data_IF_288635191225
#
_entry.id   IF_288635191225
#
_cell.length_a   1.000
_cell.length_b   1.000
_cell.length_c   1.000
_cell.angle_alpha   90.00
_cell.angle_beta   90.00
_cell.angle_gamma   90.00
#
_symmetry.space_group_name_H-M   'P 1'
#
loop_
_entity.id
_entity.type
_entity.pdbx_description
1 polymer ?
#
# COMPACT_ATOMS: atom_id res chain seq x y z
N UNK A 1 35.17 11.34 -77.28
CA UNK A 1 34.09 11.19 -77.89
C UNK A 1 33.61 9.44 -77.05
N UNK A 2 32.62 9.37 -76.66
CA UNK A 2 32.27 8.05 -75.46
C UNK A 2 32.96 7.00 -74.52
N UNK A 3 33.40 7.67 -73.32
CA UNK A 3 32.49 7.06 -72.17
C UNK A 3 32.70 5.41 -71.68
N UNK A 4 34.08 5.01 -71.01
CA UNK A 4 33.90 3.92 -70.17
C UNK A 4 32.34 3.87 -69.32
N UNK A 5 31.50 2.30 -69.51
CA UNK A 5 30.65 2.52 -68.02
C UNK A 5 31.34 1.17 -67.49
N UNK A 6 31.38 1.48 -66.37
CA UNK A 6 31.98 1.04 -64.98
C UNK A 6 30.56 0.26 -64.37
N UNK A 7 30.71 -0.90 -64.58
CA UNK A 7 29.14 -1.22 -63.67
C UNK A 7 29.56 -1.73 -62.04
N UNK A 8 28.74 -0.58 -60.91
CA UNK A 8 29.17 -0.70 -59.90
C UNK A 8 27.85 -1.71 -59.42
N UNK A 9 28.15 -3.09 -58.64
CA UNK A 9 26.87 -3.76 -57.83
C UNK A 9 27.41 -3.27 -56.78
N UNK A 10 25.93 -2.60 -56.13
CA UNK A 10 25.53 -2.11 -54.95
C UNK A 10 24.85 -3.45 -54.39
N UNK A 11 25.71 -4.22 -53.49
CA UNK A 11 24.78 -5.08 -52.51
C UNK A 11 24.18 -4.32 -51.10
N UNK A 12 22.86 -3.98 -51.26
CA UNK A 12 22.24 -3.82 -50.11
C UNK A 12 21.79 -4.82 -49.23
N UNK A 13 22.84 -4.79 -48.40
CA UNK A 13 22.57 -5.66 -47.08
C UNK A 13 21.28 -4.47 -46.01
N UNK A 14 20.50 -5.26 -46.53
CA UNK A 14 19.29 -5.15 -45.69
C UNK A 14 19.58 -5.25 -43.86
N UNK A 15 20.30 -4.85 -43.39
CA UNK A 15 20.80 -5.12 -41.62
C UNK A 15 19.21 -4.89 -41.06
N UNK A 16 18.27 -5.81 -40.81
CA UNK A 16 16.77 -5.88 -40.31
C UNK A 16 17.97 -5.93 -38.65
N UNK A 17 17.65 -4.41 -37.91
CA UNK A 17 18.12 -4.23 -36.80
C UNK A 17 17.39 -5.07 -35.72
N UNK A 18 16.96 -6.38 -35.20
CA UNK A 18 16.48 -6.67 -34.53
C UNK A 18 16.83 -5.91 -33.11
N UNK A 19 15.79 -4.83 -32.95
CA UNK A 19 15.95 -4.62 -31.60
C UNK A 19 15.56 -5.77 -30.84
N UNK A 20 16.22 -6.57 -29.77
CA UNK A 20 16.09 -7.24 -28.61
C UNK A 20 15.23 -6.08 -27.44
N UNK A 21 14.16 -6.31 -26.93
CA UNK A 21 13.59 -5.69 -26.53
C UNK A 21 14.52 -6.89 -24.91
N UNK A 22 15.71 -5.98 -24.51
CA UNK A 22 16.25 -5.74 -23.21
C UNK A 22 15.14 -5.22 -22.08
N UNK A 23 14.31 -6.33 -21.66
CA UNK A 23 13.77 -5.79 -20.58
C UNK A 23 14.04 -5.73 -19.42
N UNK A 24 15.31 -5.15 -19.22
CA UNK A 24 16.18 -4.11 -17.67
C UNK A 24 15.13 -3.86 -16.57
N UNK A 25 14.02 -4.71 -16.15
CA UNK A 25 13.34 -4.60 -15.55
C UNK A 25 14.15 -5.41 -14.06
N UNK A 26 14.21 -4.87 -13.04
CA UNK A 26 14.61 -5.08 -11.59
C UNK A 26 13.46 -6.05 -11.16
N UNK A 27 13.95 -7.47 -11.74
CA UNK A 27 13.22 -7.89 -11.55
C UNK A 27 12.73 -9.36 -10.43
N UNK A 28 11.34 -9.09 -9.88
CA UNK A 28 10.88 -10.10 -8.84
C UNK A 28 11.36 -11.10 -8.85
N UNK A 29 12.02 -12.24 -8.05
CA UNK A 29 12.35 -13.23 -7.77
C UNK A 29 11.24 -14.35 -8.13
N UNK A 30 9.79 -13.46 -8.15
CA UNK A 30 8.49 -14.14 -7.78
C UNK A 30 7.72 -13.72 -9.17
N UNK A 31 6.76 -14.47 -9.55
CA UNK A 31 6.32 -14.16 -10.86
C UNK A 31 4.96 -12.61 -10.42
N UNK A 32 4.93 -12.42 -11.11
CA UNK A 32 4.39 -10.93 -11.11
C UNK A 32 5.17 -9.61 -10.99
N UNK A 33 3.77 -8.38 -11.29
CA UNK A 33 4.84 -6.93 -10.60
C UNK A 33 4.44 -6.57 -9.09
N UNK A 34 5.21 -6.61 -8.59
CA UNK A 34 5.09 -6.26 -7.13
C UNK A 34 5.67 -4.93 -6.88
N UNK A 35 4.77 -4.07 -5.62
CA UNK A 35 4.83 -2.53 -5.57
C UNK A 35 5.52 -2.95 -3.99
N UNK A 36 6.46 -2.38 -2.94
CA UNK A 36 6.19 -2.30 -1.63
C UNK A 36 5.36 -0.76 -1.29
N UNK A 37 4.43 -0.91 -0.27
CA UNK A 37 4.01 0.02 0.20
C UNK A 37 3.83 -0.09 1.64
N UNK A 38 4.59 1.14 2.37
CA UNK A 38 4.64 1.38 3.86
C UNK A 38 3.29 1.33 4.30
N UNK A 39 3.46 0.78 5.75
CA UNK A 39 1.96 0.82 6.53
C UNK A 39 2.10 2.17 6.90
N UNK A 40 0.68 3.07 6.64
CA UNK A 40 1.15 3.91 7.71
C UNK A 40 0.05 4.17 8.80
N UNK A 41 -0.46 2.95 9.36
CA UNK A 41 -0.61 2.59 10.70
C UNK A 41 -0.06 2.78 12.06
N UNK A 42 1.44 2.95 11.74
CA UNK A 42 2.60 2.71 12.56
C UNK A 42 3.09 4.04 12.68
N UNK A 43 2.41 5.43 12.16
CA UNK A 43 3.32 7.01 12.36
C UNK A 43 3.51 7.20 13.53
N UNK A 44 3.69 6.38 14.41
CA UNK A 44 3.91 7.26 15.74
C UNK A 44 5.22 7.38 16.51
N UNK A 45 6.21 7.71 15.48
CA UNK A 45 6.88 8.64 16.06
C UNK A 45 6.79 9.93 15.06
N UNK A 46 6.42 11.15 15.66
CA UNK A 46 6.70 12.39 14.89
C UNK A 46 7.57 12.69 14.04
N UNK A 47 8.66 12.18 13.69
CA UNK A 47 9.91 12.53 13.77
C UNK A 47 10.61 11.57 12.51
N UNK A 48 9.75 11.05 11.68
CA UNK A 48 10.48 9.89 10.47
C UNK A 48 9.45 10.39 9.46
N UNK A 49 9.64 11.11 8.44
CA UNK A 49 9.37 10.77 7.15
C UNK A 49 9.72 9.69 6.21
N UNK A 50 9.07 9.13 5.67
CA UNK A 50 9.13 7.97 4.34
C UNK A 50 8.72 7.75 3.49
N UNK A 51 9.24 7.94 2.26
CA UNK A 51 8.68 7.54 0.89
C UNK A 51 9.74 6.72 -0.31
N UNK A 52 8.47 5.70 -0.40
CA UNK A 52 9.53 4.62 -1.31
C UNK A 52 9.17 5.03 -3.03
N UNK A 53 10.41 5.29 -3.97
CA UNK A 53 10.32 5.25 -5.21
C UNK A 53 10.29 3.95 -6.00
N UNK A 54 9.73 3.41 -6.48
CA UNK A 54 9.86 2.19 -7.66
C UNK A 54 10.55 2.75 -8.76
N UNK A 55 11.42 2.09 -9.50
CA UNK A 55 11.87 2.20 -11.07
C UNK A 55 11.77 0.65 -11.25
N UNK A 56 12.21 0.28 -12.73
CA UNK A 56 12.64 -0.70 -13.66
C UNK A 56 14.21 -0.97 -12.96
N UNK A 57 14.63 -0.30 -12.27
CA UNK A 57 15.94 -0.61 -11.74
C UNK A 57 16.00 -1.47 -9.96
N UNK A 58 15.44 -0.86 -9.53
CA UNK A 58 15.08 -1.14 -8.13
C UNK A 58 14.34 -0.77 -7.35
N UNK A 59 14.23 -1.02 -6.13
CA UNK A 59 13.30 0.28 -5.20
C UNK A 59 14.14 1.03 -4.21
N UNK A 60 13.81 2.25 -4.14
CA UNK A 60 14.60 3.25 -3.15
C UNK A 60 13.72 3.56 -2.51
N UNK A 61 13.98 3.92 -0.98
CA UNK A 61 13.67 4.28 0.28
C UNK A 61 14.30 5.48 0.33
N UNK A 62 13.41 6.88 0.56
CA UNK A 62 13.88 8.10 1.02
C UNK A 62 13.32 7.81 2.55
N UNK A 63 14.29 8.15 3.71
CA UNK A 63 13.78 8.68 4.77
C UNK A 63 14.50 10.08 5.46
N UNK A 64 13.74 10.82 6.18
CA UNK A 64 14.00 11.93 6.43
C UNK A 64 13.73 12.00 8.05
N UNK A 65 14.92 12.27 8.85
CA UNK A 65 14.74 12.45 10.61
C UNK A 65 14.70 13.64 11.00
N UNK A 66 13.99 14.08 11.75
CA UNK A 66 13.54 15.47 11.93
C UNK A 66 13.95 15.92 13.74
N UNK A 67 13.50 14.42 14.23
CA UNK A 67 13.78 14.84 15.94
C UNK A 67 15.24 14.68 16.04
N UNK A 68 15.15 14.63 17.51
CA UNK A 68 16.76 15.27 18.27
C UNK A 68 17.23 13.73 18.01
N UNK A 69 18.86 13.93 17.89
CA UNK A 69 20.05 12.81 18.57
C UNK A 69 19.78 12.10 17.02
N UNK A 70 20.06 10.95 16.81
CA UNK A 70 20.55 10.42 15.59
C UNK A 70 19.15 8.94 15.14
N UNK A 71 19.22 8.62 13.88
CA UNK A 71 18.11 7.66 13.59
C UNK A 71 19.31 7.17 13.02
N UNK A 72 19.67 5.71 13.03
CA UNK A 72 20.26 4.75 11.88
C UNK A 72 19.28 3.45 11.85
N UNK A 73 19.68 3.46 10.08
CA UNK A 73 19.21 2.25 9.39
C UNK A 73 20.03 0.82 9.52
N UNK A 74 19.88 -0.31 10.56
CA UNK A 74 20.37 -1.17 10.62
C UNK A 74 20.60 -2.43 9.22
N UNK A 75 21.60 -2.97 9.11
CA UNK A 75 21.84 -4.11 7.55
C UNK A 75 21.94 -5.52 8.37
N UNK A 76 21.81 -6.21 7.65
CA UNK A 76 21.28 -7.62 8.13
C UNK A 76 22.09 -8.07 9.47
N UNK A 77 22.80 -8.02 10.09
CA UNK A 77 23.82 -8.07 11.04
C UNK A 77 23.51 -7.36 12.23
N UNK A 78 22.21 -6.73 12.05
CA UNK A 78 21.47 -5.81 13.04
C UNK A 78 23.21 -4.23 13.41
N UNK A 79 23.75 -3.82 12.65
CA UNK A 79 24.70 -3.15 12.71
C UNK A 79 24.57 -1.65 11.83
N UNK A 80 24.89 -0.65 11.98
CA UNK A 80 24.19 0.40 11.50
C UNK A 80 25.46 0.97 10.52
N UNK A 81 24.48 1.07 9.37
CA UNK A 81 25.37 1.43 7.93
C UNK A 81 25.17 3.05 7.34
N UNK A 82 23.94 3.53 7.63
CA UNK A 82 23.47 4.60 7.36
C UNK A 82 22.98 5.51 8.73
N UNK A 83 23.46 6.84 9.27
CA UNK A 83 23.11 7.34 10.11
C UNK A 83 22.45 9.09 9.80
N UNK A 84 21.18 9.27 10.17
CA UNK A 84 20.88 10.10 9.67
C UNK A 84 20.28 11.58 11.19
N UNK A 85 21.05 13.21 11.16
CA UNK A 85 20.75 13.58 12.35
C UNK A 85 20.19 14.84 11.53
N UNK A 86 19.96 15.42 12.60
CA UNK A 86 19.45 17.12 12.02
C UNK A 86 20.80 17.47 11.13
N UNK A 87 22.16 17.56 11.23
CA UNK A 87 23.15 18.39 11.06
C UNK A 87 23.95 17.44 9.77
N UNK A 88 22.92 16.34 9.18
CA UNK A 88 23.37 15.60 8.02
C UNK A 88 23.13 14.18 8.14
N UNK A 89 23.98 13.48 7.10
CA UNK A 89 23.44 12.04 6.67
C UNK A 89 24.89 11.72 6.74
N UNK A 90 25.36 10.25 7.19
CA UNK A 90 26.83 9.59 8.10
C UNK A 90 26.84 8.01 7.35
N UNK A 91 27.74 7.90 6.42
CA UNK A 91 27.75 6.43 6.01
C UNK A 91 29.02 5.81 6.68
N UNK A 92 28.54 4.50 6.88
CA UNK A 92 29.83 3.63 7.62
C UNK A 92 30.51 3.03 6.33
N UNK A 93 32.01 3.45 6.24
CA UNK A 93 32.47 3.14 4.86
C UNK A 93 32.95 1.50 5.30
N UNK A 94 33.12 1.00 6.31
CA UNK A 94 33.19 -0.16 6.35
C UNK A 94 32.16 -1.36 6.76
N UNK A 95 31.04 -0.76 6.51
CA UNK A 95 30.36 -1.65 6.45
C UNK A 95 29.55 -2.26 5.16
N UNK A 96 29.19 -3.73 4.59
CA UNK A 96 29.31 -3.43 3.42
C UNK A 96 27.78 -3.39 3.02
N UNK A 97 26.67 -2.92 3.60
CA UNK A 97 25.53 -2.78 3.16
C UNK A 97 25.59 -0.99 2.86
N UNK A 98 26.67 -0.35 3.09
CA UNK A 98 27.18 0.79 2.53
C UNK A 98 26.76 0.66 1.17
N UNK A 99 27.23 -0.34 0.42
CA UNK A 99 28.21 -0.41 -0.78
C UNK A 99 26.88 -1.14 -1.52
N UNK A 100 26.36 -1.94 -0.99
CA UNK A 100 24.79 -2.40 -1.61
C UNK A 100 24.10 -2.08 -1.72
N UNK A 101 23.55 -0.71 -1.03
CA UNK A 101 22.33 -0.15 -1.02
C UNK A 101 22.75 1.12 -2.08
N UNK A 102 23.75 1.69 -2.61
CA UNK A 102 24.12 2.92 -3.47
C UNK A 102 23.30 2.72 -4.82
N UNK A 103 23.14 1.14 -5.45
CA UNK A 103 22.96 1.57 -6.73
C UNK A 103 22.05 0.30 -7.00
N UNK A 104 21.15 0.18 -7.71
CA UNK A 104 20.11 -0.99 -8.02
C UNK A 104 20.81 -2.21 -8.41
N UNK A 105 21.12 -3.12 -7.88
CA UNK A 105 21.92 -4.51 -8.50
C UNK A 105 22.98 -4.82 -7.47
N UNK A 106 23.58 -5.62 -7.66
CA UNK A 106 24.89 -6.12 -7.32
C UNK A 106 26.24 -5.10 -7.67
N UNK A 107 27.14 -4.70 -6.17
CA UNK A 107 27.99 -4.47 -6.55
C UNK A 107 29.43 -4.93 -6.16
N UNK A 108 30.48 -5.19 -6.41
CA UNK A 108 31.60 -5.65 -6.00
C UNK A 108 31.66 -4.77 -5.06
N UNK A 109 31.80 -5.54 -4.01
CA UNK A 109 32.54 -4.89 -2.54
C UNK A 109 33.94 -4.60 -2.83
N UNK A 110 34.36 -3.03 -2.01
CA UNK A 110 35.99 -3.07 -2.25
C UNK A 110 36.96 -3.87 -1.36
N UNK A 111 38.12 -3.97 -2.08
CA UNK A 111 39.14 -5.12 -1.52
C UNK A 111 38.98 -4.62 0.28
N UNK A 112 39.26 -4.16 0.48
CA UNK A 112 39.19 -3.70 2.57
C UNK A 112 37.71 -3.87 3.04
N UNK A 113 36.87 -3.74 2.36
CA UNK A 113 35.36 -3.95 2.77
C UNK A 113 35.10 -5.88 3.10
N UNK A 114 35.81 -6.36 4.44
CA UNK A 114 35.51 -7.94 4.44
C UNK A 114 34.01 -8.02 5.20
N UNK A 115 33.34 -8.65 5.27
CA UNK A 115 32.53 -9.72 6.19
C UNK A 115 33.37 -10.00 7.70
N UNK A 116 34.48 -9.39 7.84
CA UNK A 116 35.04 -9.42 9.34
C UNK A 116 35.34 -8.19 10.27
N UNK A 117 34.64 -7.75 11.39
CA UNK A 117 35.05 -6.70 12.01
C UNK A 117 35.06 -5.29 11.69
N UNK A 118 33.74 -5.14 11.37
CA UNK A 118 33.20 -3.32 10.52
C UNK A 118 34.26 -2.34 12.19
N UNK A 119 35.20 -1.74 11.46
CA UNK A 119 35.37 -0.41 12.04
C UNK A 119 34.61 0.50 12.07
N UNK A 120 34.09 1.09 12.66
CA UNK A 120 32.62 2.56 12.70
C UNK A 120 33.53 3.56 12.37
N UNK A 121 33.78 3.60 10.59
CA UNK A 121 34.36 4.96 10.26
C UNK A 121 33.35 5.43 9.36
N UNK A 122 32.80 6.47 10.30
CA UNK A 122 31.51 7.08 9.82
C UNK A 122 32.18 8.64 8.85
N UNK A 123 31.80 8.59 8.05
CA UNK A 123 31.78 9.83 6.76
C UNK A 123 30.76 10.70 6.84
N UNK A 124 30.73 11.78 6.58
CA UNK A 124 29.30 12.65 6.21
C UNK A 124 29.40 12.67 4.65
N UNK A 125 28.00 12.24 4.32
CA UNK A 125 27.60 12.34 2.77
C UNK A 125 26.75 13.11 2.38
N UNK A 126 25.82 13.69 3.31
CA UNK A 126 25.01 14.48 2.84
C UNK A 126 24.87 15.70 3.80
N UNK A 127 24.82 17.22 4.02
CA UNK A 127 24.38 17.85 4.68
C UNK A 127 22.98 17.97 4.79
N UNK A 128 22.00 17.28 4.71
CA UNK A 128 20.52 16.92 4.35
C UNK A 128 20.50 16.35 5.82
N UNK A 129 18.92 16.69 6.61
CA UNK A 129 18.30 15.60 6.93
C UNK A 129 17.90 14.08 6.57
N UNK A 130 18.24 14.16 5.63
CA UNK A 130 17.31 12.68 4.47
C UNK A 130 18.39 11.80 3.64
N UNK A 131 18.17 11.29 3.20
CA UNK A 131 18.90 9.97 2.32
C UNK A 131 17.86 8.93 1.89
N UNK A 132 18.20 9.22 0.40
CA UNK A 132 17.33 7.64 -0.21
C UNK A 132 18.49 6.65 -0.51
N UNK A 133 18.37 5.28 -0.16
CA UNK A 133 18.40 4.39 -0.77
C UNK A 133 18.68 3.31 -1.29
N UNK A 134 19.03 2.36 -2.34
CA UNK A 134 18.31 0.69 -2.79
C UNK A 134 18.10 0.30 -1.61
N UNK A 135 16.97 -0.24 -1.23
CA UNK A 135 16.80 -1.49 -0.18
C UNK A 135 16.47 -2.63 -0.70
N UNK A 136 17.34 -4.04 -0.52
CA UNK A 136 17.04 -5.42 -1.38
C UNK A 136 15.40 -5.84 -0.69
N UNK A 137 15.21 -5.16 0.80
CA UNK A 137 13.98 -6.08 1.67
C UNK A 137 13.17 -5.24 1.21
N UNK A 138 12.89 -4.64 0.13
CA UNK A 138 11.67 -3.72 -0.75
C UNK A 138 11.45 -4.61 -1.95
N UNK A 139 12.03 -6.33 -2.00
CA UNK A 139 12.17 -6.93 -3.19
C UNK A 139 10.69 -7.98 -2.72
N UNK A 140 10.31 -8.56 -3.53
CA UNK A 140 9.54 -9.76 -3.01
C UNK A 140 10.25 -10.69 -3.59
N UNK A 141 10.88 -11.44 -2.54
CA UNK A 141 11.54 -12.25 -2.84
C UNK A 141 10.79 -13.84 -3.13
N UNK A 142 9.92 -13.69 -2.32
CA UNK A 142 9.11 -15.12 -1.73
C UNK A 142 7.94 -15.19 -2.01
N UNK A 143 6.99 -16.10 -2.11
CA UNK A 143 5.82 -16.01 -2.83
C UNK A 143 4.79 -15.91 -1.67
N UNK A 144 5.32 -16.44 -0.62
CA UNK A 144 4.60 -16.19 0.69
C UNK A 144 5.10 -14.98 1.91
N UNK A 145 6.25 -14.14 1.43
CA UNK A 145 6.82 -12.95 1.81
C UNK A 145 5.35 -11.74 1.75
N UNK A 146 4.63 -11.73 2.68
CA UNK A 146 3.47 -10.64 2.28
C UNK A 146 4.00 -9.50 2.87
N UNK A 147 5.07 -9.21 3.46
CA UNK A 147 5.36 -8.54 4.25
C UNK A 147 6.94 -8.01 4.52
N UNK A 148 7.57 -6.47 4.57
CA UNK A 148 8.90 -6.37 4.70
C UNK A 148 9.07 -5.34 5.75
N UNK A 149 10.49 -5.48 6.23
CA UNK A 149 10.63 -4.31 7.44
C UNK A 149 12.16 -4.44 7.12
N UNK A 150 12.49 -2.86 7.32
CA UNK A 150 13.52 -2.47 7.42
C UNK A 150 13.88 -1.55 9.14
N UNK A 151 14.97 -2.80 9.49
CA UNK A 151 15.10 -2.46 11.22
C UNK A 151 16.20 -1.02 11.00
N UNK A 152 15.37 0.18 11.75
CA UNK A 152 16.24 1.26 12.26
C UNK A 152 16.53 1.38 13.96
N UNK A 153 17.43 2.07 14.48
CA UNK A 153 17.47 2.50 15.75
C UNK A 153 17.73 3.95 15.34
N UNK A 154 16.40 4.68 17.20
CA UNK A 154 16.10 6.18 17.20
C UNK A 154 17.05 5.75 18.18
N UNK A 155 17.99 6.80 18.39
CA UNK A 155 18.71 7.00 19.68
C UNK A 155 19.29 5.69 20.52
N UNK A 156 19.44 4.53 19.58
CA UNK A 156 19.54 3.17 20.27
C UNK A 156 18.71 2.65 20.50
N UNK A 157 16.98 3.22 20.78
CA UNK A 157 15.88 2.34 20.64
C UNK A 157 16.00 2.16 19.12
N UNK A 158 15.81 0.79 19.20
CA UNK A 158 15.19 -0.35 18.03
C UNK A 158 14.03 0.19 17.42
N UNK A 159 13.25 0.01 16.15
CA UNK A 159 12.42 0.35 15.53
C UNK A 159 12.34 -0.25 14.33
N UNK A 160 11.00 -0.36 13.62
CA UNK A 160 11.10 -1.06 12.09
C UNK A 160 10.28 -0.12 11.57
N UNK A 161 10.80 0.34 10.46
CA UNK A 161 10.06 0.46 9.41
C UNK A 161 9.81 -0.62 8.23
N UNK A 162 7.99 -0.25 8.51
CA UNK A 162 7.64 -1.60 7.65
C UNK A 162 6.25 -1.36 6.76
N UNK A 163 5.82 -2.45 5.91
CA UNK A 163 5.09 -2.48 5.10
C UNK A 163 4.56 -3.85 4.72
N UNK A 164 3.91 -4.19 2.96
CA UNK A 164 3.19 -4.90 2.32
C UNK A 164 3.85 -4.95 1.08
N UNK A 165 3.71 -6.32 0.10
CA UNK A 165 3.84 -6.07 -0.91
C UNK A 165 2.36 -5.72 -1.98
N UNK A 166 2.19 -5.05 -3.13
CA UNK A 166 1.11 -5.23 -3.57
C UNK A 166 1.76 -5.76 -4.73
N UNK A 167 0.62 -6.24 -5.42
CA UNK A 167 0.54 -7.29 -6.55
C UNK A 167 0.35 -5.87 -7.80
N UNK A 168 1.21 -5.60 -8.54
CA UNK A 168 0.87 -4.56 -9.89
C UNK A 168 -0.16 -5.86 -11.02
N UNK A 169 0.17 -7.25 -11.35
CA UNK A 169 -0.50 -8.41 -12.12
C UNK A 169 -2.33 -7.77 -12.18
N UNK A 170 -2.30 -7.33 -13.58
CA UNK A 170 -3.62 -6.97 -13.79
C UNK A 170 -4.81 -7.98 -13.16
N UNK A 171 -5.77 -7.56 -12.71
CA UNK A 171 -6.71 -9.02 -12.37
C UNK A 171 -6.98 -9.70 -13.25
N UNK A 172 -6.91 -11.21 -13.36
CA UNK A 172 -6.94 -11.82 -14.24
C UNK A 172 -8.57 -11.46 -14.82
N UNK A 173 -9.57 -11.17 -13.84
CA UNK A 173 -10.95 -11.08 -14.31
C UNK A 173 -11.20 -9.57 -13.68
N UNK A 174 -11.70 -8.89 -14.57
CA UNK A 174 -12.94 -8.02 -13.96
C UNK A 174 -14.01 -8.30 -13.30
N UNK A 175 -14.42 -7.58 -12.43
CA UNK A 175 -15.61 -8.03 -11.85
C UNK A 175 -15.90 -6.50 -11.03
N UNK A 176 -17.59 -7.17 -11.64
CA UNK A 176 -18.60 -5.75 -10.97
C UNK A 176 -19.04 -6.48 -9.82
N UNK A 177 -19.21 -5.50 -8.82
CA UNK A 177 -19.61 -5.76 -7.35
C UNK A 177 -21.31 -5.21 -7.47
N UNK A 178 -22.34 -5.82 -7.18
CA UNK A 178 -23.94 -6.05 -7.24
C UNK A 178 -24.31 -6.11 -6.03
N UNK A 179 -25.48 -5.33 -6.39
CA UNK A 179 -26.24 -5.86 -5.00
C UNK A 179 -27.81 -6.32 -5.28
N UNK A 180 -27.98 -7.25 -4.35
CA UNK A 180 -28.80 -8.26 -4.59
C UNK A 180 -30.00 -7.51 -3.89
N UNK A 181 -31.33 -6.66 -4.34
CA UNK A 181 -32.01 -5.79 -4.00
C UNK A 181 -33.28 -7.01 -3.80
N UNK A 182 -33.08 -7.80 -4.38
CA UNK A 182 -34.58 -9.18 -4.12
C UNK A 182 -34.33 -10.22 -3.34
N UNK A 183 -32.48 -10.18 -3.24
CA UNK A 183 -32.14 -11.68 -2.05
C UNK A 183 -33.39 -11.94 -0.93
N UNK A 184 -33.36 -10.89 -0.29
CA UNK A 184 -33.90 -10.13 1.22
C UNK A 184 -34.50 -8.97 1.48
N UNK A 185 -35.33 -8.36 0.53
CA UNK A 185 -35.20 -6.92 0.55
C UNK A 185 -35.73 -6.69 1.93
N UNK A 186 -35.17 -5.62 2.69
CA UNK A 186 -34.90 -4.70 3.94
C UNK A 186 -36.12 -3.43 3.47
N UNK A 187 -37.66 -3.48 4.46
CA UNK A 187 -38.27 -2.49 3.96
C UNK A 187 -37.66 -1.16 4.10
N UNK A 188 -38.01 0.13 3.32
CA UNK A 188 -37.69 1.15 3.19
C UNK A 188 -36.42 1.77 2.93
N UNK A 189 -35.30 0.42 2.56
CA UNK A 189 -34.16 0.61 2.59
C UNK A 189 -33.53 0.20 0.90
N UNK A 190 -32.76 1.25 0.47
CA UNK A 190 -31.87 0.97 -0.91
C UNK A 190 -30.49 1.73 -0.63
N UNK A 191 -29.95 0.12 -1.25
CA UNK A 191 -28.36 0.16 -1.58
C UNK A 191 -27.71 0.15 -2.91
N UNK A 192 -26.71 1.32 -2.88
CA UNK A 192 -26.18 0.86 -4.04
C UNK A 192 -24.74 1.09 -4.04
N UNK A 193 -24.07 0.08 -4.20
CA UNK A 193 -22.70 0.30 -4.50
C UNK A 193 -21.94 0.93 -5.36
N UNK A 194 -21.15 1.81 -4.99
CA UNK A 194 -20.04 3.02 -5.69
C UNK A 194 -18.89 2.21 -6.11
N UNK A 195 -18.81 2.39 -7.12
CA UNK A 195 -17.22 1.58 -7.67
C UNK A 195 -16.10 2.88 -7.51
N UNK A 196 -15.08 1.94 -7.20
CA UNK A 196 -13.98 2.41 -6.95
C UNK A 196 -12.75 2.05 -6.78
N UNK A 197 -11.08 2.39 -6.59
CA UNK A 197 -10.35 1.40 -5.97
C UNK A 197 -10.72 1.14 -4.37
N UNK A 198 -11.30 1.97 -3.83
CA UNK A 198 -11.89 1.49 -2.51
C UNK A 198 -13.36 1.24 -2.80
N UNK A 199 -13.82 0.49 -2.67
CA UNK A 199 -15.29 0.29 -2.66
C UNK A 199 -16.17 0.66 -2.07
N UNK A 200 -16.99 1.61 -2.00
CA UNK A 200 -18.21 2.13 -0.67
C UNK A 200 -19.64 1.74 -1.20
N UNK A 201 -20.56 1.40 -0.17
CA UNK A 201 -22.01 1.45 -0.42
C UNK A 201 -22.27 1.93 0.38
N UNK A 202 -23.74 2.72 -0.61
CA UNK A 202 -24.24 4.22 -0.21
C UNK A 202 -25.93 3.45 0.29
N UNK A 203 -26.50 3.83 1.51
CA UNK A 203 -27.53 3.21 1.89
C UNK A 203 -28.13 4.66 2.09
N UNK A 204 -29.79 4.65 1.94
CA UNK A 204 -30.93 5.20 2.03
C UNK A 204 -31.92 4.63 2.88
N UNK A 205 -32.36 5.31 3.68
CA UNK A 205 -33.62 4.19 5.04
C UNK A 205 -34.40 5.83 5.01
N UNK A 206 -35.44 5.05 4.70
CA UNK A 206 -37.15 5.66 4.87
C UNK A 206 -38.02 5.57 6.11
N UNK A 207 -37.48 4.46 6.71
CA UNK A 207 -38.56 3.70 7.45
C UNK A 207 -38.73 4.73 8.61
N UNK A 208 -39.36 4.45 9.70
CA UNK A 208 -40.37 5.26 10.77
C UNK A 208 -39.45 4.66 12.04
N UNK A 209 -38.62 3.97 12.26
CA UNK A 209 -38.01 2.95 12.85
C UNK A 209 -36.95 3.32 12.64
N UNK A 210 -35.71 2.86 14.39
CA UNK A 210 -34.06 2.80 13.64
C UNK A 210 -33.93 1.70 13.17
N UNK A 211 -32.55 1.74 12.37
CA UNK A 211 -32.00 0.45 11.68
C UNK A 211 -30.59 0.95 11.87
N UNK A 212 -29.82 -0.57 12.38
CA UNK A 212 -28.57 -0.54 12.84
C UNK A 212 -27.60 -0.83 11.66
N UNK A 213 -26.88 -0.95 11.35
CA UNK A 213 -25.56 -1.51 10.25
C UNK A 213 -24.75 -2.10 11.46
N UNK A 214 -24.50 -2.95 11.38
CA UNK A 214 -23.36 -3.74 12.12
C UNK A 214 -21.80 -3.76 10.86
N UNK A 215 -20.73 -3.67 12.15
CA UNK A 215 -19.49 -3.79 11.25
C UNK A 215 -19.28 -5.15 10.97
N UNK A 216 -17.74 -5.16 10.54
CA UNK A 216 -16.97 -6.28 10.28
C UNK A 216 -16.89 -7.89 11.07
N UNK A 217 -17.33 -7.13 12.90
CA UNK A 217 -16.92 -7.38 13.99
C UNK A 217 -18.55 -7.65 14.55
N UNK A 218 -19.32 -7.59 14.38
CA UNK A 218 -21.11 -7.68 14.12
C UNK A 218 -21.31 -6.55 15.45
N UNK A 219 -20.70 -4.97 15.90
CA UNK A 219 -20.85 -4.13 16.43
C UNK A 219 -21.95 -3.29 15.63
N UNK A 220 -22.59 -2.89 16.15
CA UNK A 220 -23.43 -1.75 16.30
C UNK A 220 -22.26 -0.54 15.56
N UNK A 221 -22.46 -0.32 14.12
CA UNK A 221 -21.50 1.04 13.82
C UNK A 221 -22.28 2.27 13.09
N UNK A 222 -23.35 1.88 12.62
CA UNK A 222 -23.91 3.57 11.70
C UNK A 222 -25.55 3.16 12.36
N UNK A 223 -25.98 4.38 12.82
CA UNK A 223 -27.72 4.18 12.94
C UNK A 223 -28.48 5.09 12.29
N UNK A 224 -29.56 4.27 11.45
CA UNK A 224 -30.42 5.43 10.20
C UNK A 224 -31.44 5.58 10.84
N UNK A 225 -32.00 6.46 11.01
CA UNK A 225 -33.38 6.90 11.26
C UNK A 225 -34.31 8.25 10.22
N UNK A 226 -35.55 8.73 10.35
CA UNK A 226 -35.59 9.87 10.01
C UNK A 226 -35.33 11.14 9.93
N UNK A 227 -34.62 10.88 11.60
CA UNK A 227 -33.79 12.09 11.73
C UNK A 227 -32.53 12.40 10.89
N UNK A 228 -32.22 11.02 10.26
CA UNK A 228 -30.94 10.94 9.53
C UNK A 228 -29.67 9.64 9.92
N UNK A 229 -28.83 9.79 10.18
CA UNK A 229 -27.75 9.31 10.58
C UNK A 229 -26.69 9.42 11.72
N UNK A 230 -26.38 8.76 12.17
CA UNK A 230 -25.59 8.76 13.25
C UNK A 230 -24.44 7.52 13.49
N UNK A 231 -23.04 7.94 13.80
CA UNK A 231 -22.02 6.64 13.91
C UNK A 231 -21.87 6.66 15.06
N UNK A 232 -21.33 5.42 15.75
CA UNK A 232 -20.88 4.98 16.79
C UNK A 232 -19.48 4.94 16.96
N UNK A 233 -19.01 5.74 17.36
CA UNK A 233 -17.21 6.62 17.26
C UNK A 233 -16.74 5.47 18.50
N UNK A 234 -17.09 4.51 19.37
CA UNK A 234 -16.10 3.40 19.96
C UNK A 234 -16.30 2.51 18.76
N UNK A 235 -17.29 2.06 18.04
CA UNK A 235 -17.27 0.74 17.09
C UNK A 235 -15.61 0.64 16.66
N UNK A 236 -15.41 -0.66 16.55
CA UNK A 236 -14.10 -0.98 15.97
C UNK A 236 -13.91 -0.62 14.46
N UNK A 237 -15.29 -1.00 13.75
CA UNK A 237 -15.32 -0.82 12.43
C UNK A 237 -15.67 0.92 12.09
N UNK A 238 -15.92 1.65 13.10
CA UNK A 238 -16.37 3.05 12.50
C UNK A 238 -14.55 3.86 12.43
N UNK A 239 -14.11 3.30 13.21
CA UNK A 239 -12.21 3.63 13.75
C UNK A 239 -11.65 3.13 12.09
N UNK A 240 -11.95 2.06 12.29
CA UNK A 240 -11.03 1.75 10.83
C UNK A 240 -11.03 2.21 9.45
N UNK A 241 -12.18 3.29 9.11
CA UNK A 241 -12.74 3.77 8.35
C UNK A 241 -11.95 5.35 8.13
N UNK A 242 -11.07 5.23 9.05
CA UNK A 242 -10.08 6.47 9.16
C UNK A 242 -10.80 7.74 8.82
N UNK A 243 -12.24 8.11 9.28
CA UNK A 243 -12.50 9.30 9.27
C UNK A 243 -12.03 10.25 10.35
N UNK A 244 -11.62 11.10 9.64
CA UNK A 244 -11.36 12.65 10.94
C UNK A 244 -12.80 12.31 12.48
N UNK A 245 -11.78 11.85 13.89
CA UNK A 245 -12.99 11.87 14.66
C UNK A 245 -13.63 12.96 15.09
N UNK A 246 -14.73 12.72 14.99
CA UNK A 246 -15.88 13.95 15.50
C UNK A 246 -15.52 14.04 16.96
N UNK A 247 -14.84 15.35 17.24
CA UNK A 247 -14.67 15.54 18.84
C UNK A 247 -15.62 15.46 19.71
N UNK A 248 -15.99 14.69 20.39
CA UNK A 248 -16.71 13.82 20.98
C UNK A 248 -16.93 13.40 22.12
N UNK A 249 -17.29 13.07 23.09
CA UNK A 249 -17.48 12.24 24.40
C UNK A 249 -18.77 11.41 24.10
N UNK A 250 -19.54 11.92 23.12
CA UNK A 250 -20.64 11.03 22.81
C UNK A 250 -20.35 9.31 22.05
N UNK A 251 -21.14 8.74 22.24
CA UNK A 251 -21.23 7.27 21.79
C UNK A 251 -21.77 7.22 20.05
N UNK A 252 -22.83 7.87 20.32
CA UNK A 252 -23.70 8.01 18.72
C UNK A 252 -24.04 9.80 18.60
N UNK A 253 -22.64 9.75 17.40
CA UNK A 253 -22.52 11.34 16.59
C UNK A 253 -23.19 11.57 15.30
N UNK A 254 -23.93 12.67 15.29
CA UNK A 254 -25.00 12.94 14.21
C UNK A 254 -23.88 13.07 12.51
N UNK A 255 -24.01 12.31 11.76
CA UNK A 255 -22.96 12.26 10.70
C UNK A 255 -24.11 12.67 9.45
N UNK A 256 -25.12 12.68 9.42
CA UNK A 256 -26.34 13.68 8.11
C UNK A 256 -27.23 13.60 8.53
N UNK A 257 -27.75 14.93 8.63
CA UNK A 257 -29.51 14.87 8.65
C UNK A 257 -30.10 14.61 7.50
N UNK A 258 -29.47 13.59 6.41
CA UNK A 258 -30.66 13.09 5.84
C UNK A 258 -30.23 11.45 6.01
N UNK A 259 -31.60 10.69 5.95
CA UNK A 259 -31.33 9.38 6.16
C UNK A 259 -30.71 8.83 5.23
N UNK A 260 -29.38 9.21 4.48
CA UNK A 260 -28.90 8.33 3.72
C UNK A 260 -27.45 8.90 4.17
N UNK A 261 -26.08 7.47 3.75
CA UNK A 261 -25.00 7.60 4.05
C UNK A 261 -23.96 6.82 3.29
N UNK A 262 -23.35 7.02 2.77
CA UNK A 262 -22.08 6.64 2.19
C UNK A 262 -20.66 6.26 2.85
N UNK A 263 -20.25 5.10 2.77
CA UNK A 263 -18.90 4.53 3.87
C UNK A 263 -17.91 3.62 2.86
N UNK A 264 -17.01 3.48 2.58
CA UNK A 264 -15.70 2.36 2.35
C UNK A 264 -16.24 0.94 2.82
N UNK A 265 -17.01 -0.11 2.18
CA UNK A 265 -16.86 -1.73 2.95
C UNK A 265 -15.58 -2.32 2.69
N UNK A 266 -15.05 -3.26 3.27
CA UNK A 266 -13.72 -3.95 3.09
C UNK A 266 -14.48 -5.67 3.00
N UNK A 267 -15.61 -5.81 3.28
CA UNK A 267 -17.03 -6.91 2.64
C UNK A 267 -17.11 -6.99 0.96
N UNK A 268 -16.39 -5.57 0.16
CA UNK A 268 -16.95 -5.78 -0.65
C UNK A 268 -15.56 -5.92 -1.92
N UNK A 269 -14.80 -5.98 -1.11
CA UNK A 269 -13.46 -6.48 -1.78
C UNK A 269 -12.80 -7.47 -1.54
N UNK A 270 -13.47 -8.27 -0.92
CA UNK A 270 -13.30 -9.81 -0.61
C UNK A 270 -13.99 -11.10 -1.95
N UNK A 271 -13.63 -11.04 -2.73
CA UNK A 271 -14.13 -11.94 -3.63
C UNK A 271 -14.28 -13.77 -3.42
N UNK A 272 -13.29 -14.14 -2.37
CA UNK A 272 -13.33 -15.30 -2.27
C UNK A 272 -14.39 -16.11 -2.02
N UNK A 273 -15.35 -15.17 -1.41
CA UNK A 273 -16.95 -15.52 -0.91
C UNK A 273 -17.77 -15.43 -2.74
N UNK A 274 -18.67 -16.33 -2.42
CA UNK A 274 -19.66 -16.15 -3.17
C UNK A 274 -20.49 -15.01 -2.95
N UNK A 275 -20.82 -15.05 -2.14
CA UNK A 275 -21.60 -13.68 -1.68
C UNK A 275 -21.43 -12.59 -1.02
N UNK A 276 -21.00 -11.31 -0.53
CA UNK A 276 -20.97 -10.41 0.06
C UNK A 276 -22.18 -10.39 1.02
N UNK A 277 -22.36 -9.74 2.53
CA UNK A 277 -23.11 -9.30 3.20
C UNK A 277 -22.58 -8.95 3.65
N UNK A 278 -23.51 -7.47 4.35
CA UNK A 278 -23.36 -6.40 5.38
C UNK A 278 -24.82 -6.35 6.67
N UNK A 279 -24.86 -7.21 7.87
CA UNK A 279 -25.76 -7.44 8.90
C UNK A 279 -26.18 -5.78 9.23
N UNK A 280 -27.70 -6.05 9.16
CA UNK A 280 -28.36 -5.10 9.79
C UNK A 280 -29.55 -5.16 10.29
N UNK A 281 -29.30 -4.46 12.11
CA UNK A 281 -30.63 -4.80 12.58
C UNK A 281 -31.37 -4.37 12.34
N UNK A 282 -32.90 -4.24 12.59
CA UNK A 282 -34.14 -3.67 11.63
C UNK A 282 -34.74 -3.62 13.26
N UNK A 283 -35.07 -2.41 14.08
CA UNK A 283 -35.92 -2.49 15.42
C UNK A 283 -37.57 -2.63 15.07
N UNK A 284 -37.85 -2.82 13.60
CA UNK A 284 -39.38 -2.89 13.49
C UNK A 284 -39.87 -4.37 13.86
N UNK A 285 -39.13 -5.08 13.43
CA UNK A 285 -38.88 -6.50 13.33
C UNK A 285 -38.10 -7.17 13.96
N UNK A 286 -37.67 -6.61 14.90
CA UNK A 286 -36.27 -6.82 15.92
C UNK A 286 -35.43 -8.37 15.14
N UNK A 287 -35.02 -8.20 14.06
CA UNK A 287 -34.60 -9.21 13.25
C UNK A 287 -33.16 -8.58 12.78
N UNK A 288 -32.15 -9.28 12.83
CA UNK A 288 -30.76 -9.30 11.98
C UNK A 288 -31.10 -9.55 10.31
N UNK A 289 -31.20 -9.01 9.18
CA UNK A 289 -30.71 -8.81 8.03
C UNK A 289 -29.67 -8.45 7.29
N UNK A 290 -29.58 -8.56 5.46
CA UNK A 290 -28.45 -8.40 5.09
C UNK A 290 -28.54 -7.70 4.19
N UNK A 291 -27.66 -6.58 3.92
CA UNK A 291 -28.11 -5.84 2.84
C UNK A 291 -26.56 -6.89 1.70
N UNK A 292 -27.48 -7.56 0.92
CA UNK A 292 -26.30 -8.59 0.33
C UNK A 292 -26.19 -8.59 -1.00
N UNK A 293 -24.87 -9.03 -1.76
CA UNK A 293 -24.80 -9.10 -2.98
C UNK A 293 -23.75 -9.94 -3.41
N UNK A 294 -23.29 -9.61 -4.81
CA UNK A 294 -22.53 -10.39 -5.02
C UNK A 294 -21.19 -10.20 -6.23
N UNK A 295 -20.21 -11.09 -6.42
CA UNK A 295 -19.27 -10.36 -7.70
C UNK A 295 -19.67 -11.17 -9.08
N UNK A 296 -19.94 -10.29 -10.33
CA UNK A 296 -20.34 -10.85 -11.13
C UNK A 296 -18.89 -10.76 -12.66
N UNK A 297 -18.27 -11.63 -12.80
CA UNK A 297 -17.41 -11.47 -13.76
C UNK A 297 -18.07 -11.19 -15.39
N UNK A 298 -17.63 -9.80 -15.76
CA UNK A 298 -17.76 -8.75 -16.26
C UNK A 298 -16.67 -9.19 -18.13
N UNK A 299 -15.45 -9.46 -17.40
CA UNK A 299 -14.58 -9.96 -18.35
C UNK A 299 -13.20 -10.95 -17.99
N UNK A 300 -12.76 -11.79 -18.83
CA UNK A 300 -11.67 -12.23 -18.62
C UNK A 300 -10.56 -11.39 -19.15
N UNK A 301 -9.48 -11.28 -18.97
CA UNK A 301 -8.36 -10.28 -19.33
C UNK A 301 -7.16 -11.33 -19.44
#
# INVERSE_FOLDING_TARGET
>A
MIKTLTTVLAFFLASCVISSNVYAHGASVVAGEWLPVIDERGKSEAAILSQIQSSPLGNEILVQYEGEGKLEVLGDDNEPFIRITKSGVYANWDHPMWFKVQTAGPRPLPEWVTDQKLESKWTQVSERNYYGWYDKRLEKTDEHAERWSIALAVNGQRQDLSGYFKSLTPPSKRTLVTVDNNAAPIADLTAMVIPGPERAIRVSYQGDHHMVVLDEYDEPMLRFSPKGVEANTQSKGWKQLGRSPVDSNAKWVKLSTQAAYTWPDSRLDNDEQEKWKIPVFCHQDKKVKFIQGGWVEIARL
#
